data_IF_860857669821
#
_entry.id   IF_860857669821
#
_cell.length_a   1.000
_cell.length_b   1.000
_cell.length_c   1.000
_cell.angle_alpha   90.00
_cell.angle_beta   90.00
_cell.angle_gamma   90.00
#
_symmetry.space_group_name_H-M   'P 1'
#
loop_
_entity.id
_entity.type
_entity.pdbx_description
1 polymer ?
#
# COMPACT_ATOMS: atom_id res chain seq x y z
N UNK A 1 -6.16 1.95 -26.10
CA UNK A 1 -6.67 1.77 -24.59
C UNK A 1 -5.40 1.70 -23.74
N UNK A 2 -4.63 2.58 -22.74
CA UNK A 2 -3.72 2.48 -22.03
C UNK A 2 -3.89 1.86 -20.92
N UNK A 3 -3.37 0.75 -21.32
CA UNK A 3 -2.92 -0.33 -20.05
C UNK A 3 -1.87 0.58 -18.69
N UNK A 4 -2.49 0.76 -17.81
CA UNK A 4 -2.81 1.99 -16.45
C UNK A 4 -0.84 0.75 -16.27
N UNK A 5 0.00 1.46 -16.51
CA UNK A 5 1.01 0.07 -15.67
C UNK A 5 1.14 0.29 -14.21
N UNK A 6 1.22 -1.41 -13.55
CA UNK A 6 1.69 -1.61 -12.50
C UNK A 6 2.75 -0.96 -11.87
N UNK A 7 2.24 -0.36 -10.74
CA UNK A 7 3.40 -0.20 -9.71
C UNK A 7 4.18 -1.16 -8.92
N UNK A 8 5.43 -1.07 -8.37
CA UNK A 8 5.95 -1.74 -7.99
C UNK A 8 6.36 -1.33 -6.51
N UNK A 9 5.83 -2.05 -5.43
CA UNK A 9 6.43 -1.93 -4.24
C UNK A 9 7.67 -2.70 -3.41
N UNK A 10 8.73 -1.65 -2.99
CA UNK A 10 9.71 -2.36 -2.60
C UNK A 10 9.38 -1.66 -0.98
N UNK A 11 9.73 -3.17 -0.20
CA UNK A 11 9.51 -3.10 1.21
C UNK A 11 10.85 -2.79 1.82
N UNK A 12 11.31 -1.48 2.54
CA UNK A 12 12.76 -1.09 3.33
C UNK A 12 12.44 -0.65 4.67
N UNK A 13 13.53 -0.82 5.33
CA UNK A 13 13.33 -0.70 6.75
C UNK A 13 13.67 0.48 6.94
N UNK A 14 12.87 1.00 7.91
CA UNK A 14 13.15 2.65 8.35
C UNK A 14 15.02 2.68 8.66
N UNK A 15 15.70 1.91 9.31
CA UNK A 15 16.86 2.13 9.33
C UNK A 15 17.68 2.01 8.13
N UNK A 16 17.12 1.76 7.09
CA UNK A 16 18.11 1.37 6.06
C UNK A 16 17.80 2.53 5.06
N UNK A 17 16.91 2.79 5.18
CA UNK A 17 16.46 4.32 4.67
C UNK A 17 17.14 5.95 5.33
N UNK A 18 17.78 5.37 6.80
CA UNK A 18 18.52 6.15 7.91
C UNK A 18 19.94 6.09 7.28
N UNK A 19 20.32 5.00 6.68
CA UNK A 19 21.64 5.37 6.10
C UNK A 19 22.25 5.88 5.12
N UNK A 20 23.02 7.39 5.32
CA UNK A 20 23.28 7.79 4.39
C UNK A 20 23.68 7.41 2.46
N UNK A 21 25.09 6.40 2.78
CA UNK A 21 25.01 4.86 1.80
C UNK A 21 24.52 4.40 1.52
N UNK A 22 23.30 3.93 2.14
CA UNK A 22 22.23 3.00 1.20
C UNK A 22 21.23 4.03 0.62
N UNK A 23 21.01 4.85 0.99
CA UNK A 23 20.33 5.94 0.34
C UNK A 23 21.02 6.40 -0.91
N UNK A 24 22.27 6.59 -0.81
CA UNK A 24 22.88 7.68 -1.71
C UNK A 24 22.82 5.70 -3.40
N UNK A 25 23.25 4.50 -3.05
CA UNK A 25 23.13 3.77 -3.56
C UNK A 25 21.52 3.26 -3.92
N UNK A 26 21.27 3.42 -3.34
CA UNK A 26 19.57 3.31 -3.96
C UNK A 26 18.73 4.46 -4.99
N UNK A 27 19.29 5.83 -4.59
CA UNK A 27 19.19 7.13 -5.73
C UNK A 27 19.72 6.56 -6.84
N UNK A 28 21.22 6.52 -6.78
CA UNK A 28 22.31 5.91 -8.14
C UNK A 28 21.41 4.56 -8.84
N UNK A 29 20.54 3.52 -8.07
CA UNK A 29 20.34 2.86 -9.01
C UNK A 29 18.57 3.28 -9.70
N UNK A 30 18.03 4.00 -8.66
CA UNK A 30 16.45 4.72 -9.30
C UNK A 30 17.01 5.52 -10.55
N UNK A 31 18.10 6.31 -10.49
CA UNK A 31 18.32 7.31 -11.81
C UNK A 31 19.08 6.57 -12.82
N UNK A 32 19.33 5.21 -12.99
CA UNK A 32 19.96 4.30 -14.08
C UNK A 32 18.31 3.38 -14.40
N UNK A 33 17.47 3.52 -13.64
CA UNK A 33 16.58 2.87 -14.10
C UNK A 33 15.49 3.57 -14.98
N UNK A 34 15.11 3.14 -16.14
CA UNK A 34 14.26 3.80 -17.04
C UNK A 34 12.80 3.52 -16.41
N UNK A 35 12.28 3.16 -15.42
CA UNK A 35 10.97 3.35 -15.02
C UNK A 35 10.40 4.90 -15.05
N UNK A 36 9.57 4.70 -15.27
CA UNK A 36 8.40 6.31 -14.25
C UNK A 36 8.38 6.23 -13.11
N UNK A 37 9.46 6.91 -12.79
CA UNK A 37 9.36 6.88 -10.83
C UNK A 37 8.04 7.07 -10.17
N UNK A 38 7.17 7.17 -10.52
CA UNK A 38 5.79 7.59 -10.13
C UNK A 38 5.12 5.78 -10.28
N UNK A 39 5.89 5.19 -10.49
CA UNK A 39 5.36 3.62 -10.66
C UNK A 39 6.11 2.94 -9.48
N UNK A 40 7.41 4.11 -9.04
CA UNK A 40 8.24 2.70 -7.74
C UNK A 40 7.26 3.68 -6.73
N UNK A 41 7.05 2.40 -6.15
CA UNK A 41 6.39 2.67 -4.49
C UNK A 41 7.36 1.79 -3.60
N UNK A 42 7.70 2.92 -2.17
CA UNK A 42 8.09 2.54 -1.12
C UNK A 42 7.95 2.23 0.33
N UNK A 43 7.37 0.88 0.64
CA UNK A 43 6.53 0.44 1.85
C UNK A 43 7.59 0.65 2.71
N UNK A 44 7.25 1.16 3.47
CA UNK A 44 8.32 1.61 5.06
C UNK A 44 7.96 0.97 6.33
N UNK A 45 9.00 0.59 6.64
CA UNK A 45 8.73 -0.70 8.24
C UNK A 45 9.23 -0.47 9.35
N UNK A 46 9.56 -0.42 10.32
CA UNK A 46 9.96 -0.73 11.49
C UNK A 46 10.68 0.46 11.91
N UNK A 47 10.17 1.68 12.50
CA UNK A 47 10.03 2.87 12.68
C UNK A 47 10.28 2.56 14.30
N UNK A 48 9.92 2.42 14.90
CA UNK A 48 9.97 2.29 16.40
C UNK A 48 11.37 1.70 16.65
N UNK A 49 12.08 1.17 15.61
CA UNK A 49 13.48 0.59 15.70
C UNK A 49 14.10 1.91 15.50
N UNK A 50 13.69 2.49 14.66
CA UNK A 50 14.68 3.41 14.06
C UNK A 50 15.50 4.69 15.25
N UNK A 51 17.03 4.74 15.55
CA UNK A 51 17.20 5.89 16.30
C UNK A 51 17.43 6.94 16.09
N UNK A 52 17.50 7.31 14.22
CA UNK A 52 17.69 8.44 13.58
C UNK A 52 16.95 9.19 12.75
N UNK A 53 15.78 9.35 13.56
CA UNK A 53 14.45 10.18 13.08
C UNK A 53 14.53 11.49 11.61
N UNK A 54 15.85 12.00 12.01
CA UNK A 54 16.17 13.14 11.44
C UNK A 54 16.25 12.44 9.76
N UNK A 55 17.43 11.42 10.17
CA UNK A 55 17.94 11.29 8.58
C UNK A 55 17.05 10.63 7.67
N UNK A 56 16.23 10.00 8.57
CA UNK A 56 15.06 9.12 7.82
C UNK A 56 14.21 10.12 7.32
N UNK A 57 13.85 11.46 8.07
CA UNK A 57 13.00 12.42 7.64
C UNK A 57 13.78 13.07 6.45
N UNK A 58 14.70 13.02 6.15
CA UNK A 58 15.44 13.58 5.05
C UNK A 58 15.48 12.98 3.86
N UNK A 59 15.68 11.28 4.07
CA UNK A 59 15.85 10.75 3.18
C UNK A 59 14.07 10.28 2.56
N UNK A 60 13.08 10.60 3.05
CA UNK A 60 11.89 10.71 2.46
C UNK A 60 11.47 12.01 2.14
N UNK A 61 12.15 13.29 2.51
CA UNK A 61 11.69 14.49 1.37
C UNK A 61 12.69 14.41 0.19
N UNK A 62 14.05 13.48 0.37
CA UNK A 62 14.49 13.25 -0.89
C UNK A 62 14.22 12.56 -2.06
N UNK A 63 13.18 11.65 -1.49
CA UNK A 63 12.48 10.50 -2.42
C UNK A 63 11.01 10.90 -2.69
N UNK A 64 10.49 11.60 -2.33
CA UNK A 64 9.50 12.48 -2.28
C UNK A 64 9.67 13.53 -4.06
N UNK A 65 10.97 13.99 -3.73
CA UNK A 65 11.22 15.10 -4.56
C UNK A 65 11.47 14.34 -6.15
N UNK A 66 11.70 13.13 -6.06
CA UNK A 66 12.13 12.12 -6.93
C UNK A 66 10.94 11.58 -7.61
N UNK A 67 9.68 11.62 -6.71
CA UNK A 67 8.31 11.45 -7.37
C UNK A 67 8.06 10.30 -6.75
N UNK A 68 9.02 9.59 -5.68
CA UNK A 68 8.44 7.76 -5.29
C UNK A 68 7.50 8.33 -4.18
N UNK A 69 6.44 7.47 -4.44
CA UNK A 69 5.43 7.11 -3.75
C UNK A 69 5.61 6.38 -2.30
N UNK A 70 4.86 6.74 -1.16
CA UNK A 70 5.00 5.75 -0.16
C UNK A 70 4.13 5.17 0.68
N UNK A 71 4.34 4.17 1.09
CA UNK A 71 3.15 3.40 1.88
C UNK A 71 4.05 2.65 3.50
N UNK A 72 3.11 3.32 4.50
CA UNK A 72 3.59 2.96 5.46
C UNK A 72 2.80 1.43 6.09
N UNK A 73 4.14 0.38 6.37
CA UNK A 73 3.99 -0.62 6.69
C UNK A 73 4.12 -0.98 8.19
N UNK A 74 3.25 -2.29 8.64
CA UNK A 74 2.86 -2.61 10.07
C UNK A 74 2.14 -1.17 10.77
N UNK A 75 1.35 -0.75 10.21
CA UNK A 75 0.82 0.11 11.04
C UNK A 75 0.08 -0.04 12.13
N UNK A 76 0.41 0.65 13.85
CA UNK A 76 -0.40 -0.15 14.62
C UNK A 76 -0.77 1.42 15.33
N UNK A 77 -0.49 2.56 15.03
CA UNK A 77 -1.46 3.50 15.68
C UNK A 77 -0.08 4.29 16.98
N UNK A 78 1.55 3.74 17.30
CA UNK A 78 2.07 4.34 17.48
C UNK A 78 2.25 6.25 17.24
N UNK A 79 2.89 6.81 18.11
CA UNK A 79 3.47 8.06 18.33
C UNK A 79 4.13 8.42 17.04
N UNK A 80 5.04 7.84 17.01
CA UNK A 80 6.15 7.61 16.06
C UNK A 80 5.32 7.83 14.90
N UNK A 81 4.71 6.63 14.24
CA UNK A 81 3.99 6.16 13.30
C UNK A 81 3.02 7.43 12.78
N UNK A 82 2.19 7.95 13.80
CA UNK A 82 1.33 9.02 13.48
C UNK A 82 2.04 10.37 12.77
N UNK A 83 3.36 10.63 14.30
CA UNK A 83 3.71 11.88 13.43
C UNK A 83 4.41 11.58 12.10
N UNK A 84 5.08 10.56 11.84
CA UNK A 84 5.79 9.89 10.27
C UNK A 84 4.48 10.31 9.63
N UNK A 85 3.37 9.92 9.44
CA UNK A 85 2.35 10.09 8.56
C UNK A 85 1.32 11.31 9.05
N UNK A 86 1.81 12.05 9.88
CA UNK A 86 1.38 13.50 9.32
C UNK A 86 2.23 14.61 9.03
N UNK A 87 4.04 14.10 8.77
CA UNK A 87 4.55 15.12 8.27
C UNK A 87 4.71 14.91 6.96
N UNK A 88 4.68 13.25 6.44
CA UNK A 88 4.87 12.85 5.34
C UNK A 88 3.08 12.62 4.52
N UNK A 89 3.36 12.96 2.96
CA UNK A 89 2.15 12.38 2.09
C UNK A 89 2.55 10.59 2.08
N UNK A 90 2.02 9.68 2.86
CA UNK A 90 1.38 8.40 2.62
C UNK A 90 0.79 8.22 1.24
N UNK A 91 0.28 7.18 0.49
CA UNK A 91 -0.77 7.26 -0.18
C UNK A 91 -1.22 5.77 0.26
N UNK A 92 -0.92 4.75 0.76
CA UNK A 92 -1.37 3.54 1.34
C UNK A 92 -1.05 3.54 3.08
N UNK A 93 -1.63 3.12 3.97
CA UNK A 93 -1.52 2.41 5.35
C UNK A 93 -2.08 1.38 5.49
N UNK A 94 -0.68 0.62 5.73
CA UNK A 94 -1.30 -1.06 6.24
C UNK A 94 -1.11 -0.86 7.06
N UNK A 95 -2.15 -1.70 7.88
CA UNK A 95 -2.79 -1.95 8.97
C UNK A 95 -2.04 -2.68 9.92
N UNK A 96 -1.37 -3.03 10.98
CA UNK A 96 -0.89 -4.24 11.32
C UNK A 96 -1.76 -5.12 11.66
N UNK A 97 -1.18 -6.54 11.25
CA UNK A 97 -2.00 -8.04 10.78
C UNK A 97 -2.57 -8.19 12.42
N UNK A 98 -2.01 -8.08 12.58
CA UNK A 98 -3.15 -8.47 14.74
C UNK A 98 -3.93 -7.60 15.36
N UNK A 99 -4.18 -6.52 14.17
CA UNK A 99 -4.90 -5.30 14.76
C UNK A 99 -6.55 -5.79 13.80
N UNK A 100 -6.36 -6.15 12.71
CA UNK A 100 -7.05 -7.10 12.14
C UNK A 100 -7.71 -8.27 12.48
N UNK A 101 -7.19 -9.04 13.07
CA UNK A 101 -7.16 -10.33 13.30
C UNK A 101 -8.07 -10.40 14.96
N UNK A 102 -8.04 -9.36 15.38
CA UNK A 102 -8.29 -9.19 16.60
C UNK A 102 -9.24 -8.29 16.91
N UNK A 103 -9.94 -7.87 16.16
CA UNK A 103 -10.71 -6.45 16.23
C UNK A 103 -12.35 -7.77 16.01
N UNK A 104 -12.45 -8.05 16.96
CA UNK A 104 -13.92 -8.97 17.25
C UNK A 104 -14.89 -7.65 17.80
N UNK A 105 -16.44 -8.26 17.51
CA UNK A 105 -17.41 -6.89 17.13
C UNK A 105 -17.58 -6.55 19.07
N UNK A 106 -17.48 -5.27 19.06
CA UNK A 106 -17.54 -4.53 20.03
C UNK A 106 -15.89 -4.29 20.98
N UNK A 107 -14.99 -4.99 20.86
CA UNK A 107 -13.56 -4.75 21.24
C UNK A 107 -12.80 -3.67 21.23
N UNK A 108 -12.04 -3.60 21.35
CA UNK A 108 -11.05 -2.63 22.31
C UNK A 108 -10.61 -2.58 20.43
N UNK A 109 -9.62 -3.46 19.93
CA UNK A 109 -9.06 -3.55 18.75
C UNK A 109 -9.92 -2.87 17.56
N UNK A 110 -11.53 -3.57 17.71
CA UNK A 110 -12.14 -2.28 16.63
C UNK A 110 -12.08 -1.26 16.79
N UNK A 111 -12.29 -0.85 18.22
CA UNK A 111 -12.26 1.07 18.36
C UNK A 111 -11.44 1.24 17.90
N UNK A 112 -10.19 0.54 17.58
CA UNK A 112 -8.75 1.04 17.39
C UNK A 112 -8.79 1.01 16.32
N UNK A 113 -9.17 -0.06 15.33
CA UNK A 113 -8.93 0.07 13.80
C UNK A 113 -10.07 0.90 13.32
N UNK A 114 -10.98 1.53 14.11
CA UNK A 114 -12.42 2.20 13.10
C UNK A 114 -11.28 4.02 13.60
N UNK A 115 -11.11 4.17 14.71
CA UNK A 115 -10.12 5.07 14.63
C UNK A 115 -8.83 5.00 14.06
N UNK A 116 -8.06 4.68 13.77
CA UNK A 116 -6.84 4.20 12.85
C UNK A 116 -7.26 4.85 11.38
N UNK A 117 -8.20 4.22 10.91
CA UNK A 117 -8.79 4.19 9.56
C UNK A 117 -9.35 5.39 9.09
N UNK A 118 -9.87 6.08 10.41
CA UNK A 118 -10.71 7.74 10.29
C UNK A 118 -9.50 8.66 10.00
N UNK A 119 -8.33 8.28 10.77
CA UNK A 119 -7.08 8.98 11.38
C UNK A 119 -6.23 8.90 9.48
N UNK A 120 -6.29 7.89 8.60
CA UNK A 120 -6.04 7.50 7.83
C UNK A 120 -6.35 8.13 6.70
N UNK A 121 -7.75 8.19 6.67
CA UNK A 121 -8.46 8.88 5.59
C UNK A 121 -8.49 10.36 6.06
N UNK A 122 -8.30 10.91 7.10
CA UNK A 122 -8.42 12.32 6.92
C UNK A 122 -7.05 12.99 6.91
N UNK A 123 -6.09 12.18 6.71
CA UNK A 123 -4.50 12.49 5.70
C UNK A 123 -4.77 11.93 3.79
N UNK A 124 -6.02 11.86 3.69
CA UNK A 124 -5.79 11.48 2.10
C UNK A 124 -5.25 10.03 1.79
N UNK A 125 -4.61 9.21 2.80
CA UNK A 125 -4.14 8.16 2.81
C UNK A 125 -5.54 6.61 2.60
N UNK A 126 -5.05 5.89 1.84
CA UNK A 126 -6.09 4.64 1.78
C UNK A 126 -5.68 3.50 2.63
N UNK A 127 -6.57 3.39 3.37
CA UNK A 127 -6.15 1.91 4.54
C UNK A 127 -6.03 0.39 3.82
N UNK A 128 -4.93 -0.55 4.28
CA UNK A 128 -4.52 -1.81 3.75
C UNK A 128 -4.82 -2.77 4.59
N UNK A 129 -5.77 -3.98 4.65
CA UNK A 129 -5.58 -5.26 5.25
C UNK A 129 -4.55 -6.05 4.69
N UNK A 130 -4.00 -6.79 4.99
CA UNK A 130 -3.07 -8.15 4.73
C UNK A 130 -1.90 -8.03 5.60
N UNK A 131 -0.85 -9.41 5.37
CA UNK A 131 -2.08 -10.37 4.56
C UNK A 131 -3.20 -11.28 4.89
N UNK A 132 -4.32 -11.18 4.46
CA UNK A 132 -5.21 -12.07 4.57
C UNK A 132 -5.12 -13.39 5.01
N UNK A 133 -5.28 -14.57 5.95
CA UNK A 133 -4.62 -15.31 6.07
C UNK A 133 -6.09 -16.07 7.02
N UNK A 134 -7.26 -15.88 7.12
CA UNK A 134 -8.37 -16.18 7.66
C UNK A 134 -9.59 -15.94 6.73
N UNK A 135 -10.63 -16.22 7.05
CA UNK A 135 -11.82 -15.94 6.52
C UNK A 135 -12.64 -14.81 7.22
N UNK A 136 -12.12 -14.84 8.73
CA UNK A 136 -13.13 -13.63 9.66
C UNK A 136 -11.92 -12.34 9.68
N UNK A 137 -10.66 -12.45 9.07
CA UNK A 137 -9.94 -11.57 8.83
C UNK A 137 -10.33 -11.16 7.26
N UNK A 138 -11.17 -11.67 6.74
CA UNK A 138 -11.73 -10.79 5.18
C UNK A 138 -12.95 -9.90 5.65
N UNK A 139 -13.52 -10.82 6.55
CA UNK A 139 -14.77 -10.33 6.56
C UNK A 139 -14.61 -8.88 7.60
N UNK A 140 -13.94 -8.54 8.59
CA UNK A 140 -13.56 -7.94 9.08
C UNK A 140 -12.98 -6.70 8.35
N UNK A 141 -12.12 -6.78 7.58
CA UNK A 141 -11.68 -5.89 6.41
C UNK A 141 -13.32 -5.55 5.55
N UNK A 142 -14.02 -6.39 5.27
CA UNK A 142 -15.04 -6.01 4.15
C UNK A 142 -16.14 -5.21 5.38
N UNK A 143 -16.60 -5.96 6.24
CA UNK A 143 -17.45 -5.22 7.47
C UNK A 143 -16.81 -3.39 7.58
N UNK A 144 -15.62 -3.13 7.87
CA UNK A 144 -15.05 -1.95 8.40
C UNK A 144 -14.92 -1.01 7.10
N UNK A 145 -15.05 -1.82 5.72
CA UNK A 145 -14.19 -1.26 4.55
C UNK A 145 -13.30 -0.43 4.68
N UNK A 146 -12.54 -1.29 4.81
CA UNK A 146 -11.32 -1.25 4.42
C UNK A 146 -10.70 -1.30 2.68
N UNK A 147 -10.12 0.19 2.89
CA UNK A 147 -9.89 0.22 1.19
C UNK A 147 -9.00 -0.48 -0.05
N UNK A 148 -8.22 -1.23 0.40
CA UNK A 148 -7.65 -2.23 0.02
C UNK A 148 -7.24 -3.87 0.84
N UNK A 149 -7.45 -4.80 0.12
CA UNK A 149 -6.89 -5.95 0.99
C UNK A 149 -6.26 -6.83 0.39
N UNK A 150 -5.31 -7.76 0.69
CA UNK A 150 -4.43 -8.75 0.13
C UNK A 150 -4.23 -9.74 0.62
N UNK A 151 -3.81 -10.92 0.42
CA UNK A 151 -4.00 -12.14 0.80
C UNK A 151 -4.15 -13.09 -0.01
N UNK A 152 -3.98 -14.60 0.23
CA UNK A 152 -4.16 -16.15 -0.23
C UNK A 152 -5.57 -16.01 -0.80
N UNK A 153 -5.73 -16.00 0.73
CA UNK A 153 -7.41 -16.22 0.64
C UNK A 153 -8.75 -14.98 -0.39
N UNK A 154 -7.45 -13.70 -0.75
CA UNK A 154 -8.39 -12.87 -1.60
C UNK A 154 -7.80 -13.40 -3.00
N UNK A 155 -6.61 -13.51 -3.35
CA UNK A 155 -5.20 -13.90 -4.62
C UNK A 155 -4.74 -14.42 -4.32
N UNK A 156 -4.00 -16.11 -4.90
CA UNK A 156 -3.00 -17.02 -4.48
C UNK A 156 -2.09 -15.79 -4.93
N UNK A 157 -1.00 -16.20 -4.50
CA UNK A 157 0.26 -15.70 -5.08
C UNK A 157 0.54 -16.01 -6.89
N UNK A 158 1.13 -15.51 -7.49
CA UNK A 158 1.38 -15.45 -8.81
C UNK A 158 2.28 -15.22 -9.76
N UNK A 159 3.03 -15.79 -10.49
CA UNK A 159 4.41 -15.41 -11.26
C UNK A 159 4.01 -14.29 -12.37
N UNK A 160 4.75 -13.37 -12.30
CA UNK A 160 4.69 -12.15 -13.06
C UNK A 160 3.84 -12.39 -14.69
N UNK A 161 3.91 -13.89 -15.44
CA UNK A 161 3.85 -14.35 -16.24
C UNK A 161 2.45 -14.54 -16.48
N UNK A 162 1.28 -14.83 -15.34
CA UNK A 162 0.04 -14.80 -14.72
C UNK A 162 -0.34 -13.71 -14.37
N UNK A 163 -0.22 -12.91 -14.15
CA UNK A 163 -0.47 -11.60 -13.24
C UNK A 163 -0.51 -10.74 -14.94
N UNK A 164 0.50 -10.99 -15.89
CA UNK A 164 0.15 -10.36 -17.09
C UNK A 164 -1.47 -11.11 -17.89
N UNK A 165 -0.99 -12.53 -18.18
CA UNK A 165 -1.72 -12.88 -18.59
C UNK A 165 -3.70 -12.55 -18.13
N UNK A 166 -3.77 -12.32 -16.95
CA UNK A 166 -5.00 -11.96 -16.04
C UNK A 166 -4.88 -10.58 -16.78
N UNK A 167 -4.38 -9.97 -16.91
CA UNK A 167 -4.21 -8.45 -17.65
C UNK A 167 -4.95 -8.31 -19.03
N UNK A 168 -4.71 -9.32 -19.62
CA UNK A 168 -5.14 -9.58 -20.87
C UNK A 168 -7.01 -9.92 -21.02
N UNK A 169 -7.05 -11.00 -20.22
CA UNK A 169 -8.45 -11.46 -19.97
C UNK A 169 -9.23 -10.43 -19.58
N UNK A 170 -8.74 -9.88 -18.27
CA UNK A 170 -9.79 -8.84 -17.86
C UNK A 170 -10.05 -7.46 -18.78
N UNK A 171 -9.33 -7.66 -19.83
CA UNK A 171 -9.23 -6.16 -20.67
C UNK A 171 -10.16 -7.04 -21.88
N UNK A 172 -10.55 -8.20 -22.19
CA UNK A 172 -11.12 -8.79 -23.22
C UNK A 172 -12.73 -8.91 -22.63
N UNK A 173 -12.87 -9.32 -21.16
CA UNK A 173 -13.88 -8.75 -20.57
C UNK A 173 -14.96 -7.16 -20.78
N UNK A 174 -14.07 -6.50 -20.50
CA UNK A 174 -14.30 -5.62 -20.24
C UNK A 174 -14.88 -4.40 -21.71
N UNK A 175 -13.90 -5.12 -23.02
CA UNK A 175 -14.09 -5.06 -23.91
C UNK A 175 -15.71 -5.19 -24.38
N UNK A 176 -16.15 -6.72 -24.11
CA UNK A 176 -17.22 -7.00 -24.82
C UNK A 176 -18.21 -7.05 -23.40
N UNK A 177 -17.97 -6.38 -22.45
CA UNK A 177 -19.50 -5.88 -21.88
C UNK A 177 -19.36 -4.23 -22.70
N UNK A 178 -18.43 -3.44 -22.84
CA UNK A 178 -18.50 -2.60 -23.44
C UNK A 178 -19.80 -2.68 -24.53
N UNK A 179 -19.15 -3.76 -25.72
CA UNK A 179 -20.09 -3.82 -26.87
C UNK A 179 -21.11 -4.54 -26.75
N UNK A 180 -21.49 -5.34 -25.57
CA UNK A 180 -22.84 -5.89 -25.40
C UNK A 180 -23.94 -4.68 -24.99
N UNK A 181 -23.25 -3.73 -24.17
CA UNK A 181 -23.93 -2.03 -23.71
C UNK A 181 -24.28 -1.46 -24.83
N UNK A 182 -23.51 -1.44 -25.74
CA UNK A 182 -23.79 -0.56 -26.90
C UNK A 182 -24.88 -1.10 -27.81
N UNK A 183 -25.16 -2.64 -28.10
CA UNK A 183 -25.95 -2.99 -28.24
C UNK A 183 -27.70 -3.14 -27.94
N UNK A 184 -27.46 -3.16 -26.89
CA UNK A 184 -28.68 -3.00 -26.12
C UNK A 184 -28.69 -1.07 -26.34
N UNK A 185 -29.07 -0.40 -26.35
CA UNK A 185 -28.84 0.94 -26.17
C UNK A 185 -29.26 0.79 -27.81
N UNK A 186 -29.03 0.31 -28.98
CA UNK A 186 -29.90 0.65 -30.39
C UNK A 186 -31.00 -0.28 -30.54
N UNK A 187 -31.53 -1.09 -29.37
CA UNK A 187 -32.83 -1.68 -29.51
C UNK A 187 -33.92 -0.78 -28.55
#
# INVERSE_FOLDING_TARGET
SSTKPHAIMLAMKAEWLSDPGLMNDFQEVLLKCYLPVGLIHVGISGLAQSKEAHQLQEALVQLQRLGILFHLLNFTGQDEECQLMLNHRFTHIHLASDLIRQAIPGSQCEKKLMALKALIHANDARSVAGPIKLMHEKSVAEKHAIDCYYGKHIMPQMTLHQVLKMGKTAKQQLAMKQLMNKQSQKE
#
